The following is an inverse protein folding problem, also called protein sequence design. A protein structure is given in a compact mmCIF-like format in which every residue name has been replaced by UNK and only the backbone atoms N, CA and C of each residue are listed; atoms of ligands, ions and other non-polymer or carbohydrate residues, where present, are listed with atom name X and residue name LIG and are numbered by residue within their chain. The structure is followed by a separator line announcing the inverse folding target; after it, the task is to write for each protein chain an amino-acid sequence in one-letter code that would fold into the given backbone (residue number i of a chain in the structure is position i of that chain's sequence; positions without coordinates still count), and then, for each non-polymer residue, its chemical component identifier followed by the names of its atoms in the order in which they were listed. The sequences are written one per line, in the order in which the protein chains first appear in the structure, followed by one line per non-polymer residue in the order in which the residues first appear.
data_IF_880188819836
#
_entry.id   IF_880188819836
#
_cell.length_a   1.000
_cell.length_b   1.000
_cell.length_c   1.000
_cell.angle_alpha   90.00
_cell.angle_beta   90.00
_cell.angle_gamma   90.00
#
_symmetry.space_group_name_H-M   'P 1'
#
loop_
_entity.id
_entity.type
_entity.pdbx_description
1 polymer ?
#
# COMPACT_ATOMS: atom_id res chain seq x y z
N UNK A 1 10.30 -18.01 5.20
CA UNK A 1 8.80 -18.13 6.11
C UNK A 1 7.94 -16.93 5.33
N UNK A 2 6.59 -17.55 4.67
CA UNK A 2 5.20 -16.83 3.74
C UNK A 2 4.77 -16.25 5.11
N UNK A 3 5.44 -14.49 5.12
CA UNK A 3 4.73 -13.81 6.08
C UNK A 3 3.39 -13.64 5.78
N UNK A 4 2.36 -13.62 4.40
CA UNK A 4 1.49 -13.28 3.86
C UNK A 4 1.27 -11.50 4.93
N UNK A 5 1.94 -10.47 4.59
CA UNK A 5 1.85 -9.24 4.73
C UNK A 5 1.88 -8.26 3.62
N UNK A 6 1.52 -7.25 3.29
CA UNK A 6 1.76 -6.65 2.19
C UNK A 6 3.32 -6.02 2.97
N UNK A 7 4.27 -5.95 1.68
CA UNK A 7 5.21 -5.75 1.87
C UNK A 7 6.60 -5.19 0.55
N UNK A 8 5.60 -5.14 -0.21
CA UNK A 8 6.28 -3.84 -1.69
C UNK A 8 5.11 -3.07 -2.57
N UNK A 9 5.36 -2.28 -2.76
CA UNK A 9 4.72 -1.63 -3.25
C UNK A 9 5.22 -1.22 -4.88
N UNK A 10 4.41 -1.19 -5.99
CA UNK A 10 5.01 -0.41 -7.79
C UNK A 10 4.07 0.29 -8.04
N UNK A 11 5.08 1.69 -8.33
CA UNK A 11 4.35 2.62 -9.14
C UNK A 11 4.49 2.66 -10.84
N UNK A 12 3.43 2.52 -11.37
CA UNK A 12 3.68 2.09 -13.18
C UNK A 12 3.23 3.72 -13.30
N UNK A 13 4.11 4.23 -13.77
CA UNK A 13 4.14 5.84 -14.51
C UNK A 13 4.49 6.35 -15.53
N UNK A 14 3.54 7.22 -16.50
CA UNK A 14 3.53 7.75 -17.59
C UNK A 14 4.65 8.57 -17.91
N UNK A 15 4.85 9.43 -17.04
CA UNK A 15 6.03 10.08 -16.78
C UNK A 15 6.87 9.90 -15.85
N UNK A 16 7.78 9.04 -15.46
CA UNK A 16 8.55 8.71 -14.56
C UNK A 16 9.35 9.28 -14.10
N UNK A 17 10.21 10.28 -14.56
CA UNK A 17 10.77 11.60 -14.31
C UNK A 17 10.21 12.37 -13.42
N UNK A 18 8.78 12.96 -13.78
CA UNK A 18 8.05 13.50 -12.79
C UNK A 18 7.66 13.05 -11.31
N UNK A 19 7.50 11.70 -11.97
CA UNK A 19 7.65 10.58 -10.52
C UNK A 19 8.53 10.57 -9.73
N UNK A 20 9.62 10.37 -9.82
CA UNK A 20 10.88 10.78 -9.01
C UNK A 20 11.50 11.59 -8.44
N UNK A 21 11.21 13.06 -9.51
CA UNK A 21 11.23 13.99 -8.70
C UNK A 21 10.49 14.40 -7.52
N UNK A 22 9.08 13.81 -7.67
CA UNK A 22 8.33 14.58 -6.62
C UNK A 22 8.51 13.38 -5.32
N UNK A 23 8.55 12.13 -5.53
CA UNK A 23 8.55 11.33 -4.13
C UNK A 23 10.21 11.41 -3.62
N UNK A 24 11.47 12.18 -4.43
CA UNK A 24 12.74 12.62 -3.44
C UNK A 24 13.01 13.96 -3.00
N UNK A 25 11.67 14.96 -3.95
CA UNK A 25 11.57 15.86 -3.22
C UNK A 25 10.72 15.61 -1.84
N UNK A 26 9.88 14.76 -1.89
CA UNK A 26 8.74 14.52 -0.46
C UNK A 26 9.49 13.84 0.50
N UNK A 27 10.17 12.72 0.27
CA UNK A 27 10.70 12.14 0.94
C UNK A 27 11.85 11.50 0.96
N UNK A 28 12.92 12.06 -0.02
CA UNK A 28 14.30 11.47 -0.21
C UNK A 28 14.76 9.82 -0.47
N UNK A 29 13.53 9.58 -1.30
CA UNK A 29 13.24 8.38 -1.90
C UNK A 29 14.71 8.62 -3.00
N UNK A 30 15.57 6.83 -3.01
CA UNK A 30 16.30 7.19 -4.15
C UNK A 30 15.99 5.86 -5.18
N UNK A 31 16.19 6.56 -6.33
CA UNK A 31 15.55 5.71 -7.42
C UNK A 31 17.04 5.08 -8.10
N UNK A 32 17.07 3.55 -8.00
CA UNK A 32 18.25 2.89 -8.64
C UNK A 32 17.93 2.10 -9.90
N UNK A 33 17.75 2.53 -10.98
CA UNK A 33 17.68 1.74 -12.90
C UNK A 33 18.19 0.67 -12.15
N UNK A 34 17.59 -0.52 -12.13
CA UNK A 34 17.55 -2.03 -12.67
C UNK A 34 17.68 -2.88 -14.26
N UNK A 35 17.06 -2.16 -15.00
CA UNK A 35 16.80 -2.66 -16.30
C UNK A 35 15.46 -0.84 -16.99
N UNK A 36 16.23 -1.12 -17.88
CA UNK A 36 15.71 0.32 -19.19
C UNK A 36 14.16 0.68 -18.48
N UNK A 37 13.48 1.60 -17.86
CA UNK A 37 12.11 1.86 -17.46
C UNK A 37 11.19 1.19 -16.37
N UNK A 38 12.54 0.64 -15.69
CA UNK A 38 12.23 -0.23 -14.22
C UNK A 38 13.50 0.54 -13.06
N UNK A 39 12.93 1.03 -12.02
CA UNK A 39 13.75 1.62 -11.06
C UNK A 39 13.06 0.75 -9.55
N UNK A 40 14.67 0.51 -8.35
CA UNK A 40 13.73 0.15 -7.69
C UNK A 40 13.74 1.38 -6.65
N UNK A 41 13.41 1.20 -5.70
CA UNK A 41 12.77 2.29 -4.76
C UNK A 41 12.83 1.90 -3.40
N UNK A 42 14.21 2.91 -2.89
CA UNK A 42 14.53 2.90 -1.27
C UNK A 42 14.23 4.36 -0.72
N UNK A 43 13.86 4.22 0.98
CA UNK A 43 14.05 5.27 1.78
C UNK A 43 15.63 5.83 1.83
N UNK A 44 15.70 6.87 2.81
CA UNK A 44 17.25 6.80 3.07
C UNK A 44 17.60 5.78 4.12
N UNK A 45 18.66 5.29 3.33
CA UNK A 45 19.34 5.11 4.32
C UNK A 45 18.60 2.99 5.07
N UNK A 46 17.54 2.92 3.87
CA UNK A 46 16.82 1.53 3.82
C UNK A 46 17.10 0.69 2.76
N UNK A 47 16.98 -0.55 2.28
CA UNK A 47 16.65 -1.41 1.92
C UNK A 47 15.39 -0.89 0.85
N UNK A 48 15.57 -1.62 -0.57
CA UNK A 48 14.42 -1.43 -1.58
C UNK A 48 12.99 -1.80 -1.04
N UNK A 49 12.17 -0.71 -1.39
CA UNK A 49 10.88 -0.82 -0.41
C UNK A 49 9.66 -1.30 -1.71
N UNK A 50 10.12 -0.94 -2.85
CA UNK A 50 9.07 -0.85 -4.05
C UNK A 50 10.06 -0.60 -5.27
N UNK A 51 9.31 -0.20 -6.09
CA UNK A 51 9.50 -0.14 -7.73
C UNK A 51 8.87 1.04 -7.94
N UNK A 52 9.50 1.79 -8.84
CA UNK A 52 8.91 2.80 -10.21
C UNK A 52 8.93 1.90 -11.56
N UNK A 53 7.95 1.99 -12.50
CA UNK A 53 7.70 1.45 -13.91
C UNK A 53 7.48 2.04 -14.79
N UNK A 54 8.20 2.58 -15.86
CA UNK A 54 7.59 3.39 -16.90
C UNK A 54 6.02 2.21 -17.38
N UNK A 55 5.39 3.07 -17.77
CA UNK A 55 3.76 2.32 -18.22
C UNK A 55 3.14 3.53 -19.17
N UNK A 56 1.97 2.92 -19.40
CA UNK A 56 0.58 3.44 -20.38
C UNK A 56 -0.38 4.67 -19.93
N UNK A 57 0.00 3.79 -18.43
CA UNK A 57 -1.20 4.65 -17.11
C UNK A 57 -0.35 4.80 -16.13
N UNK A 58 -1.08 5.37 -15.31
CA UNK A 58 -0.39 6.14 -13.78
C UNK A 58 -1.66 5.39 -12.73
N UNK A 59 -0.40 4.49 -12.42
CA UNK A 59 -1.40 3.39 -11.12
C UNK A 59 -0.08 3.14 -9.65
N UNK A 60 -0.63 2.69 -8.69
CA UNK A 60 -0.15 2.59 -7.64
C UNK A 60 -0.36 1.27 -6.86
N UNK A 61 0.34 -0.31 -6.92
CA UNK A 61 -0.32 -1.23 -6.34
C UNK A 61 0.02 -1.95 -5.57
N UNK A 62 -0.02 -2.07 -4.17
CA UNK A 62 0.21 -2.75 -3.22
C UNK A 62 0.74 -4.24 -3.51
N UNK A 63 1.77 -4.81 -2.62
CA UNK A 63 2.23 -6.50 -2.90
C UNK A 63 2.06 -7.35 -1.76
N UNK A 64 0.88 -8.70 -1.13
CA UNK A 64 1.54 -9.56 -0.29
C UNK A 64 2.65 -10.12 -0.65
N UNK A 65 3.73 -10.14 0.35
CA UNK A 65 4.68 -11.61 0.29
C UNK A 65 3.85 -12.87 0.19
N UNK A 66 3.85 -13.34 -0.90
CA UNK A 66 3.22 -14.90 -0.41
C UNK A 66 4.25 -15.78 -1.63
N UNK A 67 3.56 -17.13 -1.69
CA UNK A 67 4.07 -18.17 -2.51
C UNK A 67 2.97 -18.02 -3.71
N UNK A 68 3.66 -17.19 -4.96
CA UNK A 68 2.35 -16.52 -6.03
C UNK A 68 1.27 -17.50 -6.69
N UNK A 69 2.08 -18.67 -6.85
CA UNK A 69 1.09 -19.34 -8.12
C UNK A 69 -0.08 -19.96 -7.15
N UNK A 70 0.41 -20.63 -5.64
CA UNK A 70 -0.97 -21.49 -5.19
C UNK A 70 -1.87 -20.26 -4.57
N UNK A 71 -1.63 -19.03 -4.10
CA UNK A 71 -1.70 -18.00 -3.46
C UNK A 71 -3.18 -17.39 -4.84
N UNK A 72 -2.24 -17.06 -5.71
CA UNK A 72 -2.96 -16.83 -7.31
C UNK A 72 -4.30 -17.47 -7.35
N UNK A 73 -3.96 -18.60 -7.83
CA UNK A 73 -5.13 -20.01 -7.87
C UNK A 73 -6.47 -19.88 -6.77
N UNK A 74 -6.15 -19.51 -5.53
CA UNK A 74 -6.92 -19.63 -4.33
C UNK A 74 -7.75 -18.26 -4.59
N UNK A 75 -7.08 -17.19 -4.60
CA UNK A 75 -7.66 -15.56 -4.90
C UNK A 75 -8.53 -16.17 -6.28
N UNK A 76 -8.49 -16.36 -7.03
CA UNK A 76 -9.76 -16.85 -8.18
C UNK A 76 -10.71 -17.66 -7.94
N UNK A 77 -10.21 -19.04 -6.71
CA UNK A 77 -11.25 -19.64 -6.29
C UNK A 77 -12.40 -18.60 -5.56
N UNK A 78 -11.81 -17.60 -4.65
CA UNK A 78 -12.62 -16.70 -3.75
C UNK A 78 -13.22 -15.61 -4.84
N UNK A 79 -12.87 -15.57 -6.21
CA UNK A 79 -13.78 -14.80 -7.01
C UNK A 79 -12.95 -13.06 -7.68
N UNK A 80 -11.44 -13.31 -7.26
CA UNK A 80 -10.83 -12.56 -7.51
C UNK A 80 -10.39 -12.94 -9.22
N UNK A 81 -9.85 -11.69 -9.87
CA UNK A 81 -9.84 -11.85 -11.24
C UNK A 81 -8.37 -11.05 -11.71
N UNK A 82 -7.45 -12.25 -12.27
CA UNK A 82 -6.38 -12.17 -12.76
C UNK A 82 -5.93 -10.78 -14.00
N UNK A 83 -5.36 -10.20 -12.77
CA UNK A 83 -4.96 -8.59 -14.25
C UNK A 83 -3.45 -8.81 -15.08
N UNK A 84 -2.37 -9.45 -14.38
CA UNK A 84 -1.61 -10.07 -14.72
C UNK A 84 -0.93 -11.54 -14.36
N UNK A 85 -0.29 -11.94 -15.36
CA UNK A 85 0.05 -13.95 -15.06
C UNK A 85 1.27 -13.71 -13.95
N UNK A 86 1.40 -14.71 -13.28
CA UNK A 86 2.99 -14.40 -12.82
C UNK A 86 3.96 -14.52 -13.63
N UNK A 87 4.54 -13.40 -13.41
CA UNK A 87 6.37 -12.97 -14.32
C UNK A 87 7.15 -12.53 -13.84
N UNK A 88 8.83 -12.70 -13.83
CA UNK A 88 9.43 -12.24 -13.12
C UNK A 88 9.66 -10.60 -13.48
N UNK A 89 10.32 -9.98 -12.21
CA UNK A 89 10.79 -8.66 -12.36
C UNK A 89 12.14 -8.72 -12.54
N UNK A 90 12.71 -7.52 -12.80
CA UNK A 90 13.84 -7.48 -13.35
C UNK A 90 14.85 -7.47 -12.14
N UNK A 91 14.25 -7.60 -10.87
CA UNK A 91 15.56 -8.00 -9.42
C UNK A 91 14.96 -9.62 -9.61
N UNK A 92 14.43 -10.45 -10.11
CA UNK A 92 14.04 -12.34 -10.09
C UNK A 92 12.97 -12.11 -9.68
N UNK A 93 12.22 -11.51 -8.49
CA UNK A 93 10.83 -11.75 -7.97
C UNK A 93 9.89 -12.42 -8.87
N UNK A 94 9.06 -13.21 -8.29
CA UNK A 94 8.08 -13.74 -9.23
C UNK A 94 6.90 -12.82 -8.50
N UNK A 95 6.67 -12.29 -9.73
CA UNK A 95 4.95 -11.12 -9.36
C UNK A 95 3.64 -11.75 -9.85
N UNK A 96 2.77 -11.14 -9.45
CA UNK A 96 1.21 -11.71 -10.31
C UNK A 96 0.26 -10.20 -9.68
N UNK A 97 -0.62 -9.96 -10.37
CA UNK A 97 -1.99 -8.59 -9.86
C UNK A 97 -3.29 -9.11 -10.15
N UNK A 98 -3.73 -9.67 -9.41
CA UNK A 98 -5.53 -9.71 -9.07
C UNK A 98 -6.22 -7.96 -9.02
N UNK A 99 -7.69 -8.55 -9.31
CA UNK A 99 -8.51 -7.68 -8.43
C UNK A 99 -9.21 -8.31 -7.75
N UNK A 100 -9.49 -7.94 -6.31
CA UNK A 100 -10.47 -8.12 -5.68
C UNK A 100 -11.97 -8.35 -5.83
N UNK A 101 -12.63 -8.57 -5.24
CA UNK A 101 -14.11 -8.57 -5.36
C UNK A 101 -14.58 -7.29 -5.96
N UNK A 102 -14.09 -6.52 -4.34
CA UNK A 102 -14.13 -4.60 -5.10
C UNK A 102 -13.66 -4.22 -6.16
N UNK A 103 -12.78 -4.87 -6.76
CA UNK A 103 -12.07 -4.05 -8.34
C UNK A 103 -10.56 -3.44 -7.28
N UNK A 104 -10.37 -3.69 -6.41
CA UNK A 104 -9.34 -3.04 -6.11
C UNK A 104 -7.80 -4.13 -6.45
N UNK A 105 -6.96 -3.29 -6.81
CA UNK A 105 -5.57 -4.08 -7.50
C UNK A 105 -5.02 -4.12 -6.36
N UNK A 106 -4.68 -5.90 -6.58
CA UNK A 106 -3.60 -6.22 -5.66
C UNK A 106 -2.55 -6.93 -6.08
N UNK A 107 -1.44 -7.07 -5.92
CA UNK A 107 -0.56 -7.62 -6.12
C UNK A 107 0.45 -8.18 -5.13
N UNK A 108 0.47 -10.10 -5.51
CA UNK A 108 1.49 -10.78 -5.44
C UNK A 108 2.59 -11.00 -5.59
N UNK A 109 4.20 -11.20 -4.63
CA UNK A 109 5.21 -10.98 -4.83
C UNK A 109 5.88 -12.53 -3.83
N UNK A 110 6.75 -13.07 -4.69
CA UNK A 110 7.44 -13.86 -3.89
C UNK A 110 8.20 -13.44 -2.88
N UNK A 111 8.53 -11.96 -2.78
CA UNK A 111 10.01 -11.35 -1.83
C UNK A 111 9.32 -9.91 -1.87
N UNK A 112 9.83 -9.55 -0.29
CA UNK A 112 9.83 -8.04 -0.12
C UNK A 112 9.36 -8.02 1.92
N UNK A 113 10.26 -6.46 1.76
CA UNK A 113 9.85 -6.01 3.20
C UNK A 113 8.54 -5.72 3.80
N UNK A 114 8.15 -6.00 4.40
CA UNK A 114 7.17 -5.53 5.27
C UNK A 114 6.76 -4.46 5.48
N UNK A 115 5.72 -3.27 4.60
CA UNK A 115 5.34 -1.73 4.73
C UNK A 115 4.79 -1.87 6.06
N UNK A 116 5.11 -0.31 6.79
CA UNK A 116 4.40 0.04 7.88
C UNK A 116 3.06 -0.11 8.02
N UNK A 117 2.26 0.21 7.18
CA UNK A 117 0.93 0.11 7.27
C UNK A 117 0.21 -0.01 5.85
N UNK A 118 -0.81 -0.99 5.68
CA UNK A 118 -1.45 -0.27 4.45
C UNK A 118 -3.29 -0.84 4.36
N UNK A 119 -3.98 0.49 4.06
CA UNK A 119 -5.35 0.35 4.20
C UNK A 119 -6.36 0.19 2.87
N UNK A 120 -7.39 -0.51 3.13
CA UNK A 120 -8.43 -1.14 2.25
C UNK A 120 -9.49 -0.10 2.45
N UNK A 121 -9.75 0.53 1.27
CA UNK A 121 -10.95 1.24 1.70
C UNK A 121 -12.30 0.52 1.01
N UNK A 122 -13.07 1.00 1.59
CA UNK A 122 -14.55 0.00 0.74
C UNK A 122 -15.82 0.61 1.55
N UNK A 123 -16.89 0.22 0.57
CA UNK A 123 -18.72 0.39 0.92
C UNK A 123 -19.16 -0.67 0.98
N UNK A 124 -18.40 -1.94 1.44
CA UNK A 124 -18.77 -3.18 1.97
C UNK A 124 -17.90 -4.09 2.66
N UNK A 125 -17.88 -3.57 3.64
CA UNK A 125 -16.35 -3.84 4.67
C UNK A 125 -16.90 -5.43 4.96
N UNK A 126 -17.72 -5.74 4.88
CA UNK A 126 -18.35 -7.49 5.19
C UNK A 126 -17.72 -7.71 4.48
N UNK A 127 -17.66 -8.24 3.14
CA UNK A 127 -17.77 -8.59 1.76
C UNK A 127 -15.98 -8.76 1.66
N UNK A 128 -15.29 -7.62 1.94
CA UNK A 128 -14.41 -7.14 2.05
C UNK A 128 -13.56 -7.97 3.28
N UNK A 129 -14.12 -7.90 4.31
CA UNK A 129 -13.54 -8.29 5.64
C UNK A 129 -12.61 -9.72 5.30
N UNK A 130 -14.36 -10.53 4.57
CA UNK A 130 -14.25 -12.08 4.67
C UNK A 130 -13.57 -12.62 3.31
N UNK A 131 -13.30 -11.51 2.31
CA UNK A 131 -12.25 -11.92 1.09
C UNK A 131 -11.39 -12.01 1.61
N UNK A 132 -10.28 -11.06 1.98
CA UNK A 132 -9.10 -10.92 2.87
C UNK A 132 -8.37 -11.87 3.86
N UNK A 133 -9.97 -12.69 4.67
CA UNK A 133 -9.63 -13.25 5.84
C UNK A 133 -9.56 -14.77 4.98
N UNK A 134 -10.26 -15.09 4.27
CA UNK A 134 -10.05 -16.31 3.28
C UNK A 134 -9.14 -16.52 2.56
N UNK A 135 -9.00 -14.99 2.14
CA UNK A 135 -7.55 -15.40 1.15
C UNK A 135 -6.01 -15.50 1.73
N UNK A 136 -5.75 -14.92 2.82
CA UNK A 136 -4.30 -14.98 3.36
C UNK A 136 -4.87 -15.26 4.57
N UNK A 137 -5.77 -15.92 5.22
CA UNK A 137 -5.84 -16.04 6.70
C UNK A 137 -5.64 -15.26 7.80
N UNK A 138 -5.68 -14.08 7.68
CA UNK A 138 -5.67 -12.65 8.48
C UNK A 138 -7.21 -12.96 9.18
N UNK A 139 -7.01 -12.34 10.47
CA UNK A 139 -8.08 -11.80 11.43
C UNK A 139 -8.44 -10.11 11.21
N UNK A 140 -9.70 -10.04 11.41
CA UNK A 140 -9.93 -8.57 11.46
C UNK A 140 -11.12 -8.52 12.49
N UNK A 141 -10.69 -7.27 13.77
CA UNK A 141 -11.01 -6.54 14.76
C UNK A 141 -11.76 -5.12 14.36
N UNK A 142 -12.44 -5.32 15.02
CA UNK A 142 -13.31 -3.50 15.29
C UNK A 142 -12.06 -2.22 15.70
N UNK A 143 -11.60 -1.36 15.44
CA UNK A 143 -11.03 -0.66 15.88
C UNK A 143 -11.89 -0.16 16.79
N UNK A 144 -11.75 0.62 17.88
CA UNK A 144 -12.65 0.55 18.85
C UNK A 144 -12.05 2.40 19.43
N UNK A 145 -10.64 2.65 18.74
CA UNK A 145 -9.93 3.83 19.43
C UNK A 145 -10.27 5.23 17.74
N UNK A 146 -10.72 4.05 16.76
CA UNK A 146 -11.03 5.17 15.24
C UNK A 146 -12.55 5.44 15.76
N UNK A 147 -12.36 6.90 16.44
CA UNK A 147 -14.11 7.37 16.95
C UNK A 147 -14.83 7.85 15.47
N UNK A 148 -15.87 7.84 15.52
CA UNK A 148 -16.39 8.93 14.26
C UNK A 148 -16.29 8.24 12.89
N UNK A 149 -15.42 7.08 12.64
CA UNK A 149 -15.33 5.74 11.81
C UNK A 149 -15.25 4.88 12.03
N UNK A 150 -15.85 3.75 10.94
CA UNK A 150 -16.06 2.15 10.94
C UNK A 150 -14.58 1.88 10.45
N UNK A 151 -14.00 1.55 11.02
CA UNK A 151 -12.48 0.99 10.85
C UNK A 151 -12.00 -0.50 11.48
N UNK A 152 -11.66 -1.61 11.15
CA UNK A 152 -10.94 -2.75 10.90
C UNK A 152 -9.64 -2.95 10.92
N UNK A 153 -8.79 -3.29 12.07
CA UNK A 153 -7.67 -3.48 11.98
C UNK A 153 -7.52 -5.19 11.71
N UNK A 154 -6.39 -5.19 10.56
CA UNK A 154 -5.81 -6.83 10.11
C UNK A 154 -5.15 -7.14 10.64
N UNK A 155 -4.89 -8.52 11.26
CA UNK A 155 -3.66 -9.25 11.71
C UNK A 155 -3.36 -10.35 11.09
N UNK A 156 -2.22 -10.27 10.80
CA UNK A 156 -1.52 -11.80 10.09
C UNK A 156 -0.98 -12.60 10.75
N UNK A 157 -1.45 -13.96 10.29
CA UNK A 157 -1.11 -15.59 10.99
C UNK A 157 0.19 -15.43 12.16
N UNK A 158 0.00 -15.43 13.36
CA UNK A 158 1.01 -14.96 14.44
C UNK A 158 1.21 -13.64 14.48
N UNK A 159 1.17 -12.75 14.01
CA UNK A 159 1.53 -11.60 14.11
C UNK A 159 0.63 -11.09 15.34
N UNK A 160 1.52 -10.10 16.39
CA UNK A 160 1.00 -9.39 17.46
C UNK A 160 0.63 -8.23 17.57
N UNK A 161 1.10 -7.88 16.17
CA UNK A 161 0.65 -6.00 16.28
C UNK A 161 -0.31 -6.05 15.04
N UNK A 162 -1.34 -5.47 14.25
CA UNK A 162 -2.18 -5.02 13.54
C UNK A 162 -0.70 -4.60 12.35
N UNK A 163 -1.39 -5.25 10.79
CA UNK A 163 -0.14 -4.70 9.41
C UNK A 163 -0.94 -4.09 8.53
N UNK A 164 -2.36 -3.51 9.10
CA UNK A 164 -2.69 -2.87 8.33
C UNK A 164 -4.42 -2.80 8.65
N UNK A 165 -5.32 -2.44 7.70
CA UNK A 165 -6.95 -1.93 8.02
C UNK A 165 -7.92 -1.89 6.82
N UNK A 166 -8.68 -1.93 7.18
CA UNK A 166 -10.49 -1.47 6.30
C UNK A 166 -11.22 -0.12 6.98
N UNK A 167 -11.04 1.09 6.35
CA UNK A 167 -11.81 1.78 6.26
C UNK A 167 -12.90 1.75 5.29
N UNK A 168 -14.06 1.70 6.18
CA UNK A 168 -15.43 1.42 5.49
C UNK A 168 -16.24 3.45 4.99
N UNK A 169 -16.63 3.12 4.37
CA UNK A 169 -17.26 4.31 3.82
C UNK A 169 -16.57 5.25 2.94
N UNK A 170 -15.51 4.87 2.36
CA UNK A 170 -14.51 5.44 1.53
C UNK A 170 -14.02 5.58 0.15
N UNK A 171 -15.04 4.51 -0.40
CA UNK A 171 -15.00 4.02 -2.05
C UNK A 171 -14.06 2.68 -1.94
N UNK A 172 -13.67 2.51 -2.97
CA UNK A 172 -12.76 1.20 -3.06
C UNK A 172 -11.67 1.54 -3.59
N UNK A 173 -10.48 1.39 -2.56
CA UNK A 173 -8.65 1.79 -2.88
C UNK A 173 -7.96 0.76 -1.98
N UNK A 174 -6.67 0.40 -2.59
CA UNK A 174 -5.64 -0.48 -1.64
C UNK A 174 -4.53 0.54 -1.68
N UNK A 175 -4.20 1.05 -0.36
CA UNK A 175 -2.93 1.88 -0.35
C UNK A 175 -1.99 1.78 0.24
N UNK A 176 -0.55 1.58 0.53
CA UNK A 176 0.39 2.04 1.02
C UNK A 176 0.16 2.95 2.16
N UNK A 177 0.72 2.43 3.57
CA UNK A 177 0.62 3.88 4.41
C UNK A 177 2.17 3.81 5.02
N UNK A 178 2.67 5.03 5.23
CA UNK A 178 3.92 5.72 5.23
C UNK A 178 3.97 6.39 6.80
N UNK A 179 4.92 5.76 7.74
CA UNK A 179 5.12 6.26 8.90
C UNK A 179 6.03 7.16 8.72
N UNK A 180 6.05 8.62 9.08
CA UNK A 180 6.28 9.77 8.94
C UNK A 180 6.61 10.66 10.59
N UNK A 181 7.66 11.82 10.08
CA UNK A 181 7.80 12.59 11.46
C UNK A 181 6.65 13.41 11.50
N UNK A 182 5.84 13.91 10.65
CA UNK A 182 5.04 14.93 10.62
C UNK A 182 3.88 14.97 9.27
N UNK A 183 2.57 14.59 9.84
CA UNK A 183 1.82 14.45 9.03
C UNK A 183 1.11 15.82 8.51
N UNK A 184 1.10 16.96 8.30
CA UNK A 184 1.12 18.51 8.42
C UNK A 184 1.88 18.54 6.95
N UNK A 185 3.31 18.53 8.03
CA UNK A 185 4.62 18.67 6.85
C UNK A 185 4.28 18.18 5.43
N UNK A 186 4.42 16.86 5.79
CA UNK A 186 4.32 15.99 4.33
C UNK A 186 3.07 15.94 3.37
N UNK A 187 1.63 17.05 4.34
CA UNK A 187 0.36 17.29 2.80
C UNK A 187 0.90 18.27 2.80
N UNK A 188 1.44 19.52 3.36
CA UNK A 188 1.91 20.54 2.69
C UNK A 188 3.19 20.84 1.56
N UNK A 189 3.91 19.75 1.89
CA UNK A 189 5.10 19.37 1.08
C UNK A 189 4.54 18.99 -0.43
N UNK A 190 3.55 17.88 -0.17
CA UNK A 190 2.97 17.39 -1.10
C UNK A 190 2.01 18.27 -2.09
N UNK A 191 1.54 19.50 -1.74
CA UNK A 191 0.77 20.17 -2.55
C UNK A 191 1.51 21.27 -3.03
N UNK A 192 2.42 21.21 -2.43
CA UNK A 192 3.46 22.69 -3.18
C UNK A 192 4.36 21.84 -4.06
N UNK A 193 4.58 20.48 -3.87
CA UNK A 193 4.80 19.73 -5.53
C UNK A 193 4.09 19.23 -5.98
N UNK A 194 2.81 19.46 -5.80
CA UNK A 194 1.75 19.44 -7.10
C UNK A 194 1.03 18.19 -7.34
N UNK A 195 0.82 17.90 -5.95
CA UNK A 195 0.06 16.45 -5.77
C UNK A 195 -1.01 17.42 -4.78
N UNK A 196 -2.02 17.02 -4.34
CA UNK A 196 -3.24 16.88 -3.49
C UNK A 196 -3.58 16.44 -1.83
N UNK A 197 -3.87 17.11 -1.27
CA UNK A 197 -4.08 16.81 -0.04
C UNK A 197 -5.84 16.22 -0.12
N UNK A 198 -6.07 14.98 0.58
CA UNK A 198 -7.65 13.79 0.17
C UNK A 198 -8.03 14.01 1.48
N UNK A 199 -7.17 13.91 2.37
CA UNK A 199 -7.81 14.17 4.55
C UNK A 199 -6.67 14.25 4.97
N UNK A 200 -7.21 14.64 6.04
CA UNK A 200 -6.33 15.10 7.24
C UNK A 200 -4.95 16.55 7.07
N UNK A 201 -4.26 16.57 8.47
CA UNK A 201 -4.18 15.69 9.64
C UNK A 201 -5.69 15.55 10.02
N UNK A 202 -5.89 14.23 10.89
CA UNK A 202 -6.73 13.79 11.79
C UNK A 202 -6.03 12.84 13.01
N UNK A 203 -6.25 13.73 14.15
CA UNK A 203 -5.50 13.11 15.16
C UNK A 203 -6.74 12.46 16.05
N UNK A 204 -6.52 10.60 16.00
CA UNK A 204 -7.00 10.28 17.55
C UNK A 204 -6.55 10.64 18.52
N UNK A 205 -7.37 10.38 19.82
CA UNK A 205 -7.40 11.03 20.58
C UNK A 205 -5.89 10.65 21.36
N UNK A 206 -5.80 9.62 21.04
CA UNK A 206 -3.66 8.81 21.43
C UNK A 206 -2.76 9.26 20.78
N UNK A 207 -3.07 10.53 19.90
CA UNK A 207 -1.75 11.09 19.35
C UNK A 207 -1.39 10.18 18.32
N UNK A 208 -1.52 9.17 17.65
CA UNK A 208 -1.95 8.69 16.04
C UNK A 208 -2.40 10.31 15.48
N UNK A 209 -1.53 10.50 14.12
CA UNK A 209 -2.38 11.32 13.52
C UNK A 209 -2.08 10.67 12.32
N UNK A 210 -3.17 10.57 11.16
CA UNK A 210 -3.58 9.97 9.79
C UNK A 210 -3.64 11.49 8.60
N UNK A 211 -2.63 11.38 7.67
CA UNK A 211 -3.36 12.11 6.47
C UNK A 211 -3.29 11.16 5.49
N UNK A 212 -4.10 11.80 4.06
CA UNK A 212 -4.39 10.95 2.58
C UNK A 212 -4.18 12.19 1.65
N UNK A 213 -3.31 11.33 0.65
CA UNK A 213 -2.88 12.04 -0.50
C UNK A 213 -2.58 11.51 -1.90
N UNK A 214 -2.89 12.27 -3.05
CA UNK A 214 -2.48 11.87 -3.89
C UNK A 214 -1.09 12.59 -5.01
N UNK A 215 -0.43 11.60 -5.17
CA UNK A 215 0.99 12.09 -5.83
C UNK A 215 0.19 13.19 -7.23
N UNK A 216 1.01 14.08 -8.09
CA UNK A 216 0.54 14.67 -8.91
C UNK A 216 -0.35 13.63 -10.61
N UNK A 217 0.12 12.34 -10.26
CA UNK A 217 0.02 11.28 -11.70
C UNK A 217 -1.78 10.63 -10.82
N UNK A 218 -2.25 11.20 -9.50
CA UNK A 218 -3.33 10.64 -8.88
C UNK A 218 -3.37 9.40 -8.09
N UNK A 219 -2.04 9.11 -7.62
CA UNK A 219 -2.01 7.67 -7.15
C UNK A 219 -1.95 7.99 -5.49
N UNK A 220 -2.89 7.36 -4.92
CA UNK A 220 -3.42 7.64 -3.21
C UNK A 220 -2.80 6.87 -2.29
N UNK A 221 -2.03 7.81 -1.41
CA UNK A 221 -0.94 7.14 -0.17
C UNK A 221 -1.71 7.82 0.85
N UNK A 222 -1.37 7.03 1.80
CA UNK A 222 -1.79 7.47 3.77
C UNK A 222 -0.52 7.62 4.09
N UNK A 223 -0.56 8.65 4.97
CA UNK A 223 1.20 9.11 5.88
C UNK A 223 0.10 9.15 7.13
N UNK A 224 0.85 8.69 8.37
CA UNK A 224 0.69 8.44 10.00
C UNK A 224 1.76 8.76 10.86
N UNK A 225 1.91 9.57 11.85
CA UNK A 225 2.78 9.50 12.81
C UNK A 225 2.14 8.90 14.24
N UNK A 226 3.16 8.58 14.91
CA UNK A 226 2.75 8.11 16.21
C UNK A 226 2.81 8.91 17.21
N UNK A 227 2.96 8.74 18.14
CA UNK A 227 3.49 9.27 19.28
C UNK A 227 5.03 9.38 19.61
N UNK A 228 5.34 10.88 19.64
CA UNK A 228 7.01 9.90 20.00
C UNK A 228 7.00 9.82 21.66
N UNK A 229 7.12 8.41 21.68
CA UNK A 229 7.63 7.58 23.18
C UNK A 229 8.38 8.43 24.07
N UNK A 230 7.56 8.38 25.07
CA UNK A 230 7.94 9.44 26.25
C UNK A 230 9.22 9.04 26.96
#
# INVERSE_FOLDING_TARGET
MNTRTVGWFEITATDPDRCRKFYDGLFGWEFTEAEAGYWTVAGPGSSSMGALRSGDRDELTIFVVCEVAGTLSHLESLGARVIASPSRTPAGDLQAVVEDVRSNRLGLSSSGTPVAWFEIGTDDPGATRKFYENAFGWTSERDEAAEGVEYYSFLAPGAEQPIGGIFAGAGDYAIPGLLVSDVEDVLDRCERSGGSRVMGPVSDGNGLTIGQFTDPSGNRWSSFAVPSGG
#
